data_IF_612347993118
#
_entry.id   IF_612347993118
#
_cell.length_a   1.000
_cell.length_b   1.000
_cell.length_c   1.000
_cell.angle_alpha   90.00
_cell.angle_beta   90.00
_cell.angle_gamma   90.00
#
_symmetry.space_group_name_H-M   'P 1'
#
loop_
_entity.id
_entity.type
_entity.pdbx_description
1 polymer ?
#
# COMPACT_ATOMS: atom_id res chain seq x y z
N UNK A 1 -30.10 -2.53 0.45
CA UNK A 1 -29.35 -2.78 -1.34
C UNK A 1 -28.12 -3.95 -0.47
N UNK A 2 -28.25 -5.04 -0.54
CA UNK A 2 -27.58 -6.09 -0.31
C UNK A 2 -26.83 -6.76 -1.24
N UNK A 3 -25.49 -6.30 -1.30
CA UNK A 3 -24.72 -6.58 -2.31
C UNK A 3 -23.50 -7.03 -2.15
N UNK A 4 -22.93 -8.39 -1.61
CA UNK A 4 -21.88 -9.37 -0.80
C UNK A 4 -20.80 -9.17 -2.20
N UNK A 5 -20.02 -8.38 -1.45
CA UNK A 5 -19.24 -8.05 -2.29
C UNK A 5 -18.15 -9.51 -2.60
N UNK A 6 -17.86 -10.37 -1.85
CA UNK A 6 -17.82 -11.69 -1.92
C UNK A 6 -18.15 -12.76 -2.82
N UNK A 7 -19.64 -12.36 -3.30
CA UNK A 7 -20.16 -13.36 -3.87
C UNK A 7 -19.71 -12.76 -5.40
N UNK A 8 -18.33 -13.47 -5.96
CA UNK A 8 -18.24 -12.99 -7.50
C UNK A 8 -17.28 -14.15 -7.53
N UNK A 9 -17.28 -14.35 -8.60
CA UNK A 9 -15.94 -15.57 -9.57
C UNK A 9 -14.99 -15.21 -9.45
N UNK A 10 -14.73 -14.42 -10.56
CA UNK A 10 -13.87 -13.76 -10.70
C UNK A 10 -12.40 -13.15 -9.74
N UNK A 11 -13.21 -12.38 -9.12
CA UNK A 11 -12.27 -11.44 -8.40
C UNK A 11 -13.45 -10.98 -7.27
N UNK A 12 -13.01 -10.13 -6.00
CA UNK A 12 -13.61 -9.55 -5.35
C UNK A 12 -13.72 -7.93 -5.05
N UNK A 13 -13.12 -7.62 -5.89
CA UNK A 13 -12.12 -6.19 -6.39
C UNK A 13 -13.25 -5.17 -6.55
N UNK A 14 -13.27 -4.16 -6.10
CA UNK A 14 -14.15 -3.25 -6.69
C UNK A 14 -13.66 -1.72 -6.55
N UNK A 15 -14.79 -1.38 -7.52
CA UNK A 15 -14.51 0.27 -7.84
C UNK A 15 -15.67 0.99 -7.56
N UNK A 16 -15.36 2.41 -6.46
CA UNK A 16 -16.14 2.96 -6.53
C UNK A 16 -16.01 4.26 -7.44
N UNK A 17 -16.45 4.99 -8.37
CA UNK A 17 -16.66 6.32 -8.46
C UNK A 17 -17.66 6.99 -8.50
N UNK A 18 -17.51 7.98 -7.74
CA UNK A 18 -18.41 9.20 -7.25
C UNK A 18 -17.62 10.63 -7.47
N UNK A 19 -18.53 11.14 -7.81
CA UNK A 19 -18.47 13.03 -8.41
C UNK A 19 -18.30 13.59 -6.79
N UNK A 20 -17.78 14.44 -6.86
CA UNK A 20 -17.59 15.14 -5.22
C UNK A 20 -18.77 15.87 -4.92
N UNK A 21 -19.31 15.37 -3.70
CA UNK A 21 -20.33 15.36 -3.16
C UNK A 21 -21.64 14.73 -3.51
N UNK A 22 -21.65 13.80 -3.98
CA UNK A 22 -22.31 12.55 -4.74
C UNK A 22 -22.60 11.37 -3.55
N UNK A 23 -22.12 11.66 -2.31
CA UNK A 23 -22.36 10.52 -1.50
C UNK A 23 -20.79 9.44 -1.29
N UNK A 24 -19.95 9.74 -1.89
CA UNK A 24 -18.93 8.93 -2.02
C UNK A 24 -18.58 8.20 -0.26
N UNK A 25 -18.57 8.95 0.44
CA UNK A 25 -18.14 8.05 1.95
C UNK A 25 -19.41 7.98 2.65
N UNK A 26 -20.25 8.06 2.01
CA UNK A 26 -22.10 7.12 2.88
C UNK A 26 -21.78 5.60 2.64
N UNK A 27 -21.19 5.77 1.16
CA UNK A 27 -21.39 4.45 0.44
C UNK A 27 -19.99 3.77 1.30
N UNK A 28 -18.90 4.17 0.86
CA UNK A 28 -18.00 3.64 1.68
C UNK A 28 -18.16 3.52 3.08
N UNK A 29 -18.28 4.26 3.85
CA UNK A 29 -19.07 4.07 5.36
C UNK A 29 -20.01 2.98 5.69
N UNK A 30 -21.02 2.57 4.66
CA UNK A 30 -21.73 1.64 4.72
C UNK A 30 -21.60 0.52 4.37
N UNK A 31 -20.57 0.58 3.04
CA UNK A 31 -19.67 -0.96 3.27
C UNK A 31 -18.35 -1.05 4.33
N UNK A 32 -17.73 -0.59 4.81
CA UNK A 32 -16.85 -0.77 5.88
C UNK A 32 -17.58 -1.34 7.17
N UNK A 33 -18.75 -0.36 7.44
CA UNK A 33 -19.81 -0.25 8.84
C UNK A 33 -20.65 -2.33 8.15
N UNK A 34 -20.81 -2.79 7.45
CA UNK A 34 -21.41 -3.94 7.06
C UNK A 34 -20.51 -5.30 7.22
N UNK A 35 -19.64 -4.71 6.73
CA UNK A 35 -18.35 -5.51 6.67
C UNK A 35 -17.31 -6.28 8.49
N UNK A 36 -17.23 -4.85 8.86
CA UNK A 36 -16.90 -4.75 10.18
C UNK A 36 -17.77 -5.55 11.48
N UNK A 37 -18.99 -5.57 10.48
CA UNK A 37 -20.31 -6.25 12.01
C UNK A 37 -20.35 -7.74 11.99
N UNK A 38 -19.72 -8.06 10.40
CA UNK A 38 -19.38 -9.67 10.11
C UNK A 38 -17.94 -9.93 10.38
N UNK A 39 -17.43 -9.43 11.21
CA UNK A 39 -15.89 -9.71 11.86
C UNK A 39 -15.16 -9.80 10.49
N UNK A 40 -15.41 -8.64 9.44
CA UNK A 40 -14.19 -8.84 8.73
C UNK A 40 -12.96 -7.92 8.59
N UNK A 41 -11.47 -8.09 8.90
CA UNK A 41 -10.96 -7.02 9.13
C UNK A 41 -10.55 -6.47 7.69
N UNK A 42 -10.28 -4.71 8.17
CA UNK A 42 -10.83 -3.69 7.48
C UNK A 42 -9.25 -2.45 7.31
N UNK A 43 -8.86 -2.43 6.22
CA UNK A 43 -7.54 -0.92 6.43
C UNK A 43 -8.21 -0.22 5.42
N UNK A 44 -8.39 1.18 5.69
CA UNK A 44 -8.82 1.79 4.77
C UNK A 44 -7.74 3.63 5.12
N UNK A 45 -7.13 2.84 3.67
CA UNK A 45 -5.68 4.35 3.04
C UNK A 45 -6.40 5.72 2.74
N UNK A 46 -6.21 6.62 2.95
CA UNK A 46 -5.83 7.70 3.07
C UNK A 46 -7.55 8.14 2.55
N UNK A 47 -8.52 7.37 3.69
CA UNK A 47 -10.28 8.01 3.81
C UNK A 47 -10.20 9.24 4.73
N UNK A 48 -9.23 9.91 4.90
CA UNK A 48 -9.77 11.16 5.71
C UNK A 48 -10.42 11.13 6.64
N UNK A 49 -10.78 12.56 7.39
CA UNK A 49 -11.81 12.94 8.73
C UNK A 49 -13.02 11.99 8.16
N UNK A 50 -13.61 11.73 7.26
CA UNK A 50 -14.78 11.29 6.83
C UNK A 50 -15.14 9.85 7.36
N UNK A 51 -13.73 8.93 7.93
CA UNK A 51 -13.82 7.67 8.55
C UNK A 51 -14.34 7.90 9.82
N UNK A 52 -12.84 8.62 10.48
CA UNK A 52 -12.70 8.98 11.63
C UNK A 52 -13.63 8.90 13.03
N UNK A 53 -15.35 9.47 12.51
CA UNK A 53 -16.24 8.94 13.36
C UNK A 53 -16.56 7.66 13.23
N UNK A 54 -16.12 6.67 11.91
CA UNK A 54 -16.60 5.79 12.20
C UNK A 54 -15.53 4.82 13.05
N UNK A 55 -14.49 4.44 12.91
CA UNK A 55 -13.45 4.14 13.72
C UNK A 55 -13.64 4.24 15.41
N UNK A 56 -14.26 5.61 15.80
CA UNK A 56 -14.20 6.16 17.49
C UNK A 56 -15.72 5.03 17.69
N UNK A 57 -16.71 4.73 16.71
CA UNK A 57 -17.87 3.91 17.06
C UNK A 57 -17.30 2.18 17.45
N UNK A 58 -16.52 2.18 16.03
CA UNK A 58 -15.98 0.44 15.67
C UNK A 58 -14.26 0.08 16.96
N UNK A 59 -14.29 0.76 17.53
CA UNK A 59 -12.59 0.92 18.39
C UNK A 59 -11.79 0.87 17.33
N UNK A 60 -11.61 1.31 16.39
CA UNK A 60 -10.70 1.27 14.99
C UNK A 60 -9.34 1.75 15.61
N UNK A 61 -8.54 1.45 15.36
CA UNK A 61 -6.89 2.21 15.34
C UNK A 61 -7.05 2.93 14.21
N UNK A 62 -6.60 4.51 14.36
CA UNK A 62 -6.19 5.28 13.50
C UNK A 62 -4.93 5.75 13.77
N UNK A 63 -3.88 6.04 12.68
CA UNK A 63 -2.62 6.31 12.32
C UNK A 63 -2.61 6.70 11.55
N UNK A 64 -2.23 8.53 11.62
CA UNK A 64 -1.83 9.85 10.82
C UNK A 64 -0.45 9.85 10.88
N UNK A 65 0.01 9.49 10.03
CA UNK A 65 1.47 10.50 8.94
C UNK A 65 1.28 12.10 8.97
N UNK A 66 2.14 12.96 10.17
CA UNK A 66 1.93 13.90 9.81
C UNK A 66 3.22 13.92 10.59
N UNK A 67 3.84 15.72 10.26
CA UNK A 67 5.28 16.22 10.44
C UNK A 67 5.84 16.27 11.46
N UNK A 68 5.32 16.29 13.04
CA UNK A 68 5.37 16.49 13.91
C UNK A 68 4.99 15.22 14.91
N UNK A 69 4.57 14.18 14.10
CA UNK A 69 4.62 12.40 15.20
C UNK A 69 5.76 11.60 14.58
N UNK A 70 6.60 11.00 15.54
CA UNK A 70 7.39 9.88 15.84
C UNK A 70 7.15 8.90 15.08
N UNK A 71 7.17 9.02 13.76
CA UNK A 71 6.69 7.38 12.79
C UNK A 71 7.58 7.23 12.31
N UNK A 72 8.12 6.32 12.21
CA UNK A 72 9.04 5.17 11.72
C UNK A 72 8.46 3.65 10.72
N UNK A 73 9.02 3.84 9.86
CA UNK A 73 8.31 2.53 8.92
C UNK A 73 9.53 2.03 8.27
N UNK A 74 10.49 1.82 9.40
CA UNK A 74 11.81 0.79 8.51
C UNK A 74 11.80 -0.60 8.37
N UNK A 75 12.09 -0.79 6.90
CA UNK A 75 10.97 -2.03 7.03
C UNK A 75 12.23 -2.95 6.99
N UNK A 76 13.84 -3.17 7.19
CA UNK A 76 14.26 -3.90 7.74
C UNK A 76 13.86 -4.34 9.67
N UNK A 77 13.24 -3.70 10.14
CA UNK A 77 13.13 -3.88 11.79
C UNK A 77 11.76 -4.82 11.56
N UNK A 78 10.70 -4.93 10.77
CA UNK A 78 10.29 -5.66 10.15
C UNK A 78 10.14 -7.50 9.99
N UNK A 79 11.16 -7.25 9.79
CA UNK A 79 11.86 -8.93 9.62
C UNK A 79 12.32 -9.54 11.01
N UNK A 80 11.44 -11.07 10.65
CA UNK A 80 11.74 -11.85 11.96
C UNK A 80 13.11 -12.29 11.42
N UNK A 81 14.08 -12.13 12.63
CA UNK A 81 15.71 -12.78 12.57
C UNK A 81 15.56 -13.95 12.96
N UNK A 82 14.62 -14.79 14.11
CA UNK A 82 14.48 -15.99 14.45
C UNK A 82 13.83 -16.74 13.14
N UNK A 83 13.33 -15.85 12.31
CA UNK A 83 12.99 -17.50 10.90
C UNK A 83 13.73 -17.18 9.76
N UNK A 84 14.37 -18.22 9.36
CA UNK A 84 15.96 -18.09 9.01
C UNK A 84 15.03 -17.44 7.38
N UNK A 85 13.68 -17.68 6.94
CA UNK A 85 13.29 -17.70 5.70
C UNK A 85 12.60 -16.47 5.31
N UNK A 86 12.48 -15.48 6.61
CA UNK A 86 12.16 -14.48 6.63
C UNK A 86 12.61 -13.30 5.80
N UNK A 87 13.91 -12.90 5.46
CA UNK A 87 14.31 -12.53 4.73
C UNK A 87 14.77 -12.40 3.37
N UNK A 88 14.38 -14.13 3.10
CA UNK A 88 14.10 -14.64 1.51
C UNK A 88 12.97 -13.64 0.91
N UNK A 89 12.30 -14.24 1.98
CA UNK A 89 10.96 -13.68 1.77
C UNK A 89 10.55 -12.44 1.87
N UNK A 90 11.44 -11.53 2.11
CA UNK A 90 11.50 -10.34 2.35
C UNK A 90 11.97 -9.27 0.78
N UNK A 91 13.06 -10.12 0.61
CA UNK A 91 14.42 -9.46 -0.49
C UNK A 91 13.62 -9.03 -1.53
N UNK A 92 12.53 -9.96 -2.40
CA UNK A 92 12.19 -9.13 -3.38
C UNK A 92 10.87 -8.02 -3.30
N UNK A 93 10.27 -7.95 -1.98
CA UNK A 93 9.01 -6.70 -1.37
C UNK A 93 10.29 -5.53 -0.70
N UNK A 94 11.94 -5.96 -0.50
CA UNK A 94 12.65 -4.33 -0.40
C UNK A 94 13.14 -4.11 -1.60
N UNK A 95 13.56 -4.76 -2.76
CA UNK A 95 14.39 -4.54 -3.71
C UNK A 95 13.40 -3.38 -4.27
N UNK A 96 12.05 -3.40 -4.90
CA UNK A 96 11.00 -3.15 -5.18
C UNK A 96 10.93 -1.72 -4.12
N UNK A 97 11.07 -1.64 -3.18
CA UNK A 97 11.35 -0.85 -2.05
C UNK A 97 12.39 0.40 -2.47
N UNK A 98 13.25 -0.18 -2.84
CA UNK A 98 14.70 0.87 -3.48
C UNK A 98 14.09 1.38 -4.68
N UNK A 99 13.67 0.28 -5.43
CA UNK A 99 13.34 1.21 -6.77
C UNK A 99 12.26 1.93 -6.61
N UNK A 100 11.17 1.85 -6.03
CA UNK A 100 9.86 3.19 -5.30
C UNK A 100 10.86 4.14 -5.11
N UNK A 101 12.07 4.08 -3.91
CA UNK A 101 12.78 5.24 -3.40
C UNK A 101 13.37 6.02 -4.78
N UNK A 102 14.16 5.35 -5.63
CA UNK A 102 15.46 6.14 -6.38
C UNK A 102 14.27 6.14 -7.45
N UNK A 103 13.72 5.77 -8.53
CA UNK A 103 13.04 5.85 -9.65
C UNK A 103 11.53 6.38 -9.01
N UNK A 104 11.30 8.01 -9.67
CA UNK A 104 9.76 8.03 -9.57
C UNK A 104 9.68 7.70 -11.43
N UNK A 105 9.81 7.70 -12.38
CA UNK A 105 8.85 7.43 -13.85
C UNK A 105 9.98 6.82 -14.22
N UNK A 106 11.31 6.43 -14.15
CA UNK A 106 11.78 5.57 -15.06
C UNK A 106 11.82 3.93 -14.04
N UNK A 107 11.96 2.90 -14.61
CA UNK A 107 12.25 1.28 -14.35
C UNK A 107 14.12 0.99 -13.97
N UNK A 108 13.70 0.38 -12.90
CA UNK A 108 15.53 -0.10 -12.79
C UNK A 108 15.28 -1.26 -13.84
N UNK A 109 16.52 -1.18 -14.49
CA UNK A 109 17.02 -2.51 -15.57
C UNK A 109 17.10 -3.93 -14.29
N UNK A 110 16.88 -4.64 -14.81
CA UNK A 110 17.40 -6.43 -14.64
C UNK A 110 18.85 -6.59 -13.83
N UNK A 111 19.70 -5.83 -14.41
CA UNK A 111 21.08 -5.91 -14.01
C UNK A 111 20.97 -4.91 -12.41
N UNK A 112 20.68 -3.50 -12.47
CA UNK A 112 20.64 -3.04 -11.08
C UNK A 112 19.59 -3.53 -10.14
N UNK A 113 18.85 -4.31 -10.62
CA UNK A 113 17.37 -5.23 -9.46
C UNK A 113 18.44 -6.54 -8.76
N UNK A 114 18.99 -7.15 -9.72
CA UNK A 114 20.16 -8.29 -9.36
C UNK A 114 21.45 -7.33 -8.50
N UNK A 115 21.98 -6.53 -8.88
CA UNK A 115 22.95 -5.62 -8.04
C UNK A 115 22.51 -5.23 -6.81
N UNK A 116 20.98 -4.40 -6.53
CA UNK A 116 20.70 -4.34 -5.26
C UNK A 116 19.57 -5.52 -4.18
N UNK A 117 19.39 -6.76 -5.36
CA UNK A 117 19.20 -7.26 -4.29
C UNK A 117 20.85 -8.82 -3.62
N UNK A 118 21.76 -8.13 -4.62
CA UNK A 118 22.90 -8.49 -3.79
C UNK A 118 23.60 -7.66 -2.52
N UNK A 119 23.65 -6.37 -2.99
CA UNK A 119 23.61 -5.59 -1.95
C UNK A 119 22.96 -5.82 -0.41
N UNK A 120 21.91 -6.08 -0.78
CA UNK A 120 20.85 -5.90 0.63
C UNK A 120 21.16 -7.37 1.41
N UNK A 121 21.70 -8.68 0.14
CA UNK A 121 21.95 -9.64 1.39
C UNK A 121 23.17 -9.38 1.85
N UNK A 122 24.50 -8.78 1.28
CA UNK A 122 25.70 -9.02 1.71
C UNK A 122 25.68 -7.85 3.15
N UNK A 123 24.36 -6.89 3.32
CA UNK A 123 24.57 -5.90 4.48
C UNK A 123 23.35 -6.52 5.65
N UNK A 124 22.97 -7.03 4.92
CA UNK A 124 21.71 -7.90 5.92
C UNK A 124 22.57 -9.05 6.43
N UNK A 125 23.72 -10.04 6.16
CA UNK A 125 24.62 -10.97 6.68
C UNK A 125 25.05 -10.56 7.97
N UNK A 126 25.41 -8.89 7.96
CA UNK A 126 25.98 -8.67 8.84
C UNK A 126 25.57 -7.38 10.04
N UNK A 127 24.30 -6.54 9.02
CA UNK A 127 23.75 -5.55 10.08
C UNK A 127 22.51 -6.22 10.81
N UNK A 128 22.04 -7.38 9.84
CA UNK A 128 20.19 -7.68 9.86
C UNK A 128 19.32 -6.97 10.34
N UNK A 129 18.23 -7.01 11.17
CA UNK A 129 17.11 -5.48 11.69
C UNK A 129 17.80 -4.38 12.06
N UNK A 130 19.01 -4.30 12.10
CA UNK A 130 19.86 -2.93 12.29
C UNK A 130 20.07 -2.28 11.47
N UNK A 131 19.92 -2.77 10.16
CA UNK A 131 19.82 -2.25 8.80
C UNK A 131 18.92 -0.79 8.86
N UNK A 132 20.22 0.06 8.31
CA UNK A 132 19.31 1.42 7.42
C UNK A 132 19.49 1.61 6.08
N UNK A 133 18.24 2.23 5.63
CA UNK A 133 18.42 3.35 3.86
C UNK A 133 19.80 3.71 4.08
N UNK A 134 20.35 4.20 4.73
CA UNK A 134 22.04 4.84 4.78
C UNK A 134 22.57 3.45 4.28
N UNK A 135 22.83 2.10 4.71
CA UNK A 135 24.01 1.28 4.71
C UNK A 135 23.65 0.66 3.19
N UNK A 136 22.38 0.57 2.55
CA UNK A 136 22.07 0.54 1.40
C UNK A 136 22.89 1.75 0.34
N UNK A 137 22.68 2.88 1.03
CA UNK A 137 22.97 3.82 0.52
C UNK A 137 25.08 3.94 0.13
N UNK A 138 25.21 4.23 1.08
CA UNK A 138 26.86 3.93 0.68
C UNK A 138 27.38 2.65 0.56
N UNK A 139 26.42 1.18 0.63
CA UNK A 139 27.06 0.44 -0.36
C UNK A 139 26.60 0.38 -2.02
N UNK A 140 26.10 1.22 -2.04
CA UNK A 140 25.34 1.54 -3.62
C UNK A 140 26.29 2.82 -3.82
N UNK A 141 26.91 3.46 -2.99
CA UNK A 141 28.05 4.78 -3.89
C UNK A 141 29.40 4.34 -3.61
N UNK A 142 29.99 2.87 -3.14
CA UNK A 142 30.84 2.12 -2.62
C UNK A 142 31.25 1.49 -4.20
N UNK A 143 29.84 0.95 -4.91
CA UNK A 143 30.33 0.37 -5.92
C UNK A 143 30.98 0.91 -7.31
N UNK A 144 31.62 0.13 -7.68
CA UNK A 144 32.33 0.53 -8.92
C UNK A 144 31.80 0.67 -10.30
N UNK A 145 30.28 0.10 -10.58
CA UNK A 145 29.60 0.57 -11.36
C UNK A 145 28.79 1.79 -11.30
N UNK A 146 28.94 3.10 -12.05
CA UNK A 146 28.56 4.37 -11.59
C UNK A 146 27.03 4.52 -11.55
N UNK A 147 26.39 3.03 -13.11
CA UNK A 147 24.60 3.26 -12.46
C UNK A 147 24.58 2.62 -11.24
N UNK A 148 25.15 1.77 -10.13
CA UNK A 148 24.73 2.02 -9.10
C UNK A 148 25.13 2.47 -7.66
N UNK A 149 26.03 3.50 -8.47
CA UNK A 149 26.54 4.56 -7.76
C UNK A 149 25.32 5.58 -7.44
N UNK A 150 24.59 5.91 -8.54
CA UNK A 150 23.41 6.33 -9.15
C UNK A 150 22.19 6.36 -7.76
N UNK A 151 22.01 4.98 -7.83
CA UNK A 151 21.27 5.07 -6.69
C UNK A 151 21.08 5.32 -5.57
N UNK A 152 22.88 5.01 -4.93
CA UNK A 152 23.35 5.30 -3.91
C UNK A 152 22.96 6.88 -3.40
N UNK A 153 23.36 7.99 -4.83
CA UNK A 153 22.75 9.35 -4.60
C UNK A 153 21.23 9.70 -5.01
N UNK A 154 20.27 8.84 -5.19
CA UNK A 154 18.97 9.17 -5.10
C UNK A 154 18.62 8.67 -3.98
N UNK A 155 18.93 7.60 -3.35
CA UNK A 155 18.67 7.19 -1.79
C UNK A 155 18.88 7.95 -0.74
N UNK A 156 19.88 9.20 -0.96
CA UNK A 156 19.98 10.44 0.04
C UNK A 156 19.01 11.40 0.60
N UNK A 157 17.61 11.05 -0.49
CA UNK A 157 16.96 11.81 0.52
C UNK A 157 15.99 10.60 1.35
N UNK A 158 16.01 9.66 1.59
CA UNK A 158 15.20 8.97 2.63
C UNK A 158 16.64 7.83 3.72
N UNK A 159 17.82 8.88 3.62
CA UNK A 159 18.75 8.14 4.34
C UNK A 159 18.84 9.00 6.08
N UNK A 160 19.33 9.18 7.01
CA UNK A 160 19.27 9.54 8.28
C UNK A 160 19.11 10.73 7.84
N UNK A 161 20.08 11.55 7.12
CA UNK A 161 20.52 12.52 6.79
C UNK A 161 19.76 13.93 5.47
N UNK A 162 18.72 12.43 4.98
CA UNK A 162 17.82 13.30 4.03
C UNK A 162 16.64 13.32 4.43
N UNK A 163 15.79 14.59 4.10
CA UNK A 163 14.47 15.05 3.84
C UNK A 163 13.15 14.40 4.48
N UNK A 164 13.96 13.10 4.48
CA UNK A 164 12.76 11.98 4.73
C UNK A 164 13.46 11.07 6.00
N UNK A 165 14.49 10.99 6.17
CA UNK A 165 15.31 10.26 7.18
C UNK A 165 14.37 9.79 8.32
N UNK A 166 13.47 11.16 8.58
CA UNK A 166 13.21 10.78 10.15
C UNK A 166 11.79 9.61 10.07
N UNK A 167 11.57 9.14 8.55
CA UNK A 167 10.63 7.78 8.46
C UNK A 167 11.07 6.46 8.60
N UNK A 168 12.28 6.61 8.25
CA UNK A 168 13.34 5.22 8.28
C UNK A 168 14.52 5.43 9.00
N UNK A 169 14.77 6.14 9.97
CA UNK A 169 16.17 5.80 10.84
C UNK A 169 15.75 5.11 12.00
N UNK A 170 14.53 4.83 12.68
CA UNK A 170 13.87 4.74 14.04
C UNK A 170 13.32 2.97 13.60
N UNK A 171 12.82 2.01 14.63
CA UNK A 171 12.66 1.30 14.36
C UNK A 171 11.35 1.17 13.87
N UNK A 172 10.58 0.35 13.08
CA UNK A 172 9.76 0.51 12.85
C UNK A 172 7.96 0.29 13.81
N UNK A 173 7.71 1.76 14.17
CA UNK A 173 6.64 1.93 15.31
C UNK A 173 4.94 1.56 14.36
N UNK A 174 4.82 1.46 13.31
CA UNK A 174 3.32 1.27 12.70
C UNK A 174 2.75 -0.06 13.40
N UNK A 175 1.70 -0.18 14.31
CA UNK A 175 1.07 -1.47 14.66
C UNK A 175 -0.26 -1.77 13.99
N UNK A 176 -0.90 -2.38 13.48
CA UNK A 176 -2.08 -2.40 13.40
C UNK A 176 -3.10 -3.37 14.61
N UNK A 177 -4.22 -2.87 15.16
CA UNK A 177 -4.78 -3.34 16.14
C UNK A 177 -6.16 -3.42 15.62
N UNK A 178 -6.79 -4.70 16.05
CA UNK A 178 -8.11 -5.13 16.43
C UNK A 178 -9.13 -5.16 14.42
N UNK A 179 -9.90 -5.12 13.94
CA UNK A 179 -10.59 -5.31 12.80
C UNK A 179 -10.80 -4.16 12.40
N UNK A 180 -10.22 -2.54 12.67
CA UNK A 180 -10.21 -1.45 11.53
C UNK A 180 -9.05 -0.57 11.95
N UNK A 181 -8.17 -0.42 10.80
CA UNK A 181 -6.99 0.42 10.59
C UNK A 181 -7.51 1.38 9.92
N UNK A 182 -7.66 2.87 9.98
CA UNK A 182 -7.71 3.76 9.26
C UNK A 182 -5.62 4.52 9.12
N UNK A 183 -5.53 4.91 8.16
CA UNK A 183 -3.72 4.97 7.60
C UNK A 183 -4.20 6.31 6.54
N UNK A 184 -3.83 6.98 7.75
CA UNK A 184 -3.80 8.52 6.89
C UNK A 184 -2.81 9.18 6.55
N UNK A 185 -2.18 9.38 4.91
CA UNK A 185 -0.56 9.73 4.37
C UNK A 185 -0.95 11.61 4.44
N UNK A 186 -1.99 11.96 4.37
CA UNK A 186 -2.34 13.30 4.12
C UNK A 186 -1.94 14.39 4.58
N UNK A 187 -0.76 14.16 5.75
CA UNK A 187 -0.10 15.16 6.68
C UNK A 187 1.22 14.60 6.49
N UNK A 188 2.11 13.45 5.41
CA UNK A 188 3.22 13.73 4.96
C UNK A 188 2.96 14.61 3.76
N UNK A 189 3.31 15.44 3.63
CA UNK A 189 3.85 17.14 3.00
C UNK A 189 3.41 16.97 1.92
N UNK A 190 3.00 17.58 0.50
CA UNK A 190 2.17 17.37 -1.11
C UNK A 190 3.76 16.51 -1.74
N UNK A 191 4.90 16.10 -1.03
CA UNK A 191 5.61 15.06 -1.95
C UNK A 191 5.12 13.74 -1.63
N UNK A 192 4.59 13.76 -3.12
CA UNK A 192 3.36 12.38 -3.50
C UNK A 192 5.02 11.51 -3.90
N UNK A 193 6.15 11.54 -3.77
CA UNK A 193 7.06 10.23 -4.13
C UNK A 193 7.45 9.59 -2.76
N UNK A 194 7.48 10.16 -1.50
CA UNK A 194 7.40 9.71 -0.15
C UNK A 194 6.06 9.11 0.24
N UNK A 195 4.91 9.86 -0.11
CA UNK A 195 3.31 9.05 -0.01
C UNK A 195 3.42 8.12 -0.71
N UNK A 196 3.91 7.58 -2.38
CA UNK A 196 4.18 6.05 -2.45
C UNK A 196 4.94 5.37 -2.10
N UNK A 197 6.04 5.58 -1.56
CA UNK A 197 6.62 4.81 -0.83
C UNK A 197 6.16 4.40 0.32
N UNK A 198 6.08 5.24 1.35
CA UNK A 198 5.35 4.84 2.93
C UNK A 198 3.91 4.14 2.56
N UNK A 199 2.88 4.23 1.17
CA UNK A 199 1.89 3.54 0.97
C UNK A 199 2.36 2.06 0.76
N UNK A 200 3.82 1.90 -0.01
CA UNK A 200 3.79 0.76 -0.56
C UNK A 200 3.97 -0.05 0.70
N UNK A 201 4.98 0.48 1.66
CA UNK A 201 5.41 -0.58 3.08
C UNK A 201 4.40 -0.85 3.92
N UNK A 202 2.99 0.29 3.24
CA UNK A 202 2.19 0.06 4.21
C UNK A 202 1.55 -1.42 3.94
N UNK A 203 1.42 -1.56 2.47
CA UNK A 203 0.54 -2.42 1.54
C UNK A 203 1.52 -3.43 1.70
N UNK A 204 2.73 -3.74 1.95
CA UNK A 204 3.25 -4.66 1.92
C UNK A 204 3.26 -5.44 3.27
N UNK A 205 3.14 -4.71 4.65
CA UNK A 205 3.05 -4.62 6.12
C UNK A 205 1.19 -5.65 5.77
N UNK A 206 0.24 -4.86 5.26
CA UNK A 206 -1.08 -5.60 5.32
C UNK A 206 -1.10 -6.82 4.98
N UNK A 207 0.04 -7.01 3.44
CA UNK A 207 -0.11 -8.64 2.87
C UNK A 207 0.56 -9.35 3.85
N UNK A 208 1.75 -9.18 4.85
CA UNK A 208 1.68 -10.22 5.44
C UNK A 208 0.96 -10.46 6.90
N UNK A 209 0.04 -9.26 7.25
CA UNK A 209 -0.51 -9.87 8.61
C UNK A 209 -1.67 -10.69 7.60
N UNK A 210 -2.30 -10.10 6.59
CA UNK A 210 -3.47 -10.91 5.91
C UNK A 210 -3.21 -12.31 5.84
N UNK A 211 -1.50 -12.45 5.23
CA UNK A 211 -0.90 -13.81 5.24
C UNK A 211 -0.90 -14.84 5.92
N UNK A 212 -0.63 -14.32 7.35
CA UNK A 212 -0.45 -14.46 8.58
C UNK A 212 -1.74 -15.16 9.14
N UNK A 213 -2.83 -14.22 9.20
CA UNK A 213 -4.49 -14.61 9.34
C UNK A 213 -4.52 -16.16 8.22
N UNK A 214 -4.08 -15.90 7.07
CA UNK A 214 -4.87 -16.77 5.78
C UNK A 214 -4.55 -17.97 6.71
N UNK A 215 -2.74 -18.34 6.89
CA UNK A 215 -2.06 -19.53 7.59
C UNK A 215 -3.04 -19.75 8.62
N UNK A 216 -3.66 -19.05 9.33
CA UNK A 216 -4.59 -19.60 10.68
C UNK A 216 -5.94 -19.92 10.50
N UNK A 217 -6.63 -18.76 9.65
CA UNK A 217 -8.24 -19.30 9.47
C UNK A 217 -7.98 -18.20 7.93
N UNK A 218 -8.55 -19.15 7.18
CA UNK A 218 -8.65 -19.17 5.49
C UNK A 218 -10.18 -18.62 5.34
N UNK A 219 -11.15 -18.98 6.23
CA UNK A 219 -12.50 -18.23 6.24
C UNK A 219 -12.34 -16.42 6.75
N UNK A 220 -10.96 -15.50 6.83
CA UNK A 220 -11.69 -14.73 7.66
C UNK A 220 -11.97 -13.46 6.08
N UNK A 221 -12.77 -12.48 6.24
CA UNK A 221 -12.70 -11.95 5.09
C UNK A 221 -11.55 -10.77 5.67
N UNK A 222 -11.24 -9.91 4.18
CA UNK A 222 -9.98 -9.07 4.64
C UNK A 222 -10.79 -7.67 3.30
N UNK A 223 -10.52 -6.37 3.77
CA UNK A 223 -10.57 -5.76 2.64
C UNK A 223 -9.32 -4.39 2.88
N UNK A 224 -9.02 -3.70 1.77
CA UNK A 224 -8.22 -2.51 1.50
C UNK A 224 -8.99 -1.52 1.05
N UNK A 225 -9.35 -1.13 1.44
CA UNK A 225 -9.77 0.17 0.92
C UNK A 225 -9.07 1.43 1.04
N UNK A 226 -8.83 1.95 -0.70
CA UNK A 226 -8.02 2.98 -0.92
C UNK A 226 -8.95 3.87 -1.30
N UNK A 227 -8.45 5.38 -0.91
CA UNK A 227 -9.28 6.04 -1.14
C UNK A 227 -8.15 7.23 -1.75
N UNK A 228 -9.00 7.63 -2.92
CA UNK A 228 -8.03 8.62 -3.64
C UNK A 228 -6.50 8.17 -4.62
N UNK A 229 -7.09 6.53 -4.83
CA UNK A 229 -5.67 5.94 -5.34
C UNK A 229 -4.91 6.57 -6.10
N UNK A 230 -5.07 7.11 -7.05
CA UNK A 230 -4.69 7.48 -8.41
C UNK A 230 -3.11 8.54 -7.44
N UNK A 231 -3.71 9.15 -6.59
CA UNK A 231 -2.30 10.17 -6.09
C UNK A 231 -1.04 9.68 -5.64
N UNK A 232 -1.34 8.28 -5.20
CA UNK A 232 -0.48 7.57 -5.10
C UNK A 232 0.19 6.31 -5.94
N UNK A 233 -0.52 6.34 -6.62
CA UNK A 233 -0.28 5.30 -8.02
C UNK A 233 0.75 6.38 -9.31
N UNK A 234 0.16 7.12 -9.23
CA UNK A 234 0.05 8.06 -10.73
C UNK A 234 1.60 8.00 -10.96
N UNK A 235 2.77 8.28 -10.04
CA UNK A 235 3.59 8.99 -9.73
C UNK A 235 4.93 7.43 -9.54
N UNK A 236 4.63 6.53 -9.82
CA UNK A 236 5.55 5.80 -9.04
C UNK A 236 5.54 4.63 -10.22
N UNK A 237 5.95 4.00 -11.07
CA UNK A 237 5.93 2.50 -11.48
C UNK A 237 6.02 1.20 -11.10
N UNK A 238 6.52 1.49 -9.85
CA UNK A 238 7.08 0.24 -9.05
C UNK A 238 6.17 -0.14 -8.05
N UNK A 239 5.33 1.48 -7.63
CA UNK A 239 3.94 0.56 -6.89
C UNK A 239 3.15 0.60 -7.91
N UNK A 240 3.14 1.21 -8.85
CA UNK A 240 1.69 1.25 -9.33
C UNK A 240 1.71 -0.76 -10.36
N UNK A 241 2.72 -1.15 -10.34
CA UNK A 241 2.78 -2.87 -10.81
C UNK A 241 2.88 -3.75 -10.06
N UNK A 242 2.87 -3.15 -8.81
CA UNK A 242 2.94 -4.49 -7.08
C UNK A 242 1.27 -4.04 -6.72
N UNK A 243 0.85 -3.06 -7.09
CA UNK A 243 -0.26 -2.54 -6.60
C UNK A 243 -1.79 -3.81 -7.71
N UNK A 244 -1.05 -3.82 -9.09
CA UNK A 244 -1.99 -4.87 -10.02
C UNK A 244 -1.65 -6.05 -10.22
N UNK A 245 -0.41 -6.84 -9.05
CA UNK A 245 -0.37 -7.92 -8.77
C UNK A 245 -1.21 -8.11 -7.43
N UNK A 246 -1.20 -7.16 -6.51
CA UNK A 246 -2.12 -7.16 -5.26
C UNK A 246 -3.79 -7.27 -5.68
N UNK A 247 -4.10 -6.18 -6.39
CA UNK A 247 -5.05 -6.65 -6.99
C UNK A 247 -6.01 -8.48 -8.03
N UNK A 248 -4.54 -8.97 -8.30
CA UNK A 248 -4.80 -9.95 -9.31
C UNK A 248 -4.82 -11.18 -7.82
N UNK A 249 -4.18 -11.15 -7.21
CA UNK A 249 -3.60 -12.12 -6.34
C UNK A 249 -4.75 -11.83 -5.04
N UNK A 250 -5.21 -11.14 -4.38
CA UNK A 250 -6.23 -10.87 -3.48
C UNK A 250 -7.25 -12.06 -3.27
N UNK A 251 -8.17 -12.27 -3.87
CA UNK A 251 -8.98 -13.23 -3.83
C UNK A 251 -8.30 -14.31 -3.52
N UNK A 252 -7.05 -14.89 -3.62
CA UNK A 252 -6.46 -16.45 -3.11
C UNK A 252 -6.52 -16.10 -1.32
N UNK A 253 -6.16 -14.39 -0.83
CA UNK A 253 -6.40 -14.51 0.76
C UNK A 253 -7.55 -13.87 1.14
N UNK A 254 -8.58 -14.23 0.16
CA UNK A 254 -9.86 -13.84 0.65
C UNK A 254 -10.20 -12.25 1.23
N UNK A 255 -9.40 -11.39 0.22
CA UNK A 255 -9.46 -10.32 0.50
C UNK A 255 -10.17 -9.46 -0.34
N UNK A 256 -10.66 -8.42 -0.63
CA UNK A 256 -11.25 -7.44 -1.14
C UNK A 256 -10.56 -6.27 -1.60
N UNK A 257 -10.09 -5.71 -3.12
CA UNK A 257 -9.49 -4.50 -3.17
C UNK A 257 -10.24 -3.55 -3.49
N UNK A 258 -10.71 -2.26 -2.73
CA UNK A 258 -11.78 -1.52 -3.02
C UNK A 258 -11.32 -0.03 -2.96
N UNK A 259 -11.27 0.49 -4.19
CA UNK A 259 -10.76 2.03 -4.84
C UNK A 259 -12.16 2.61 -4.75
N UNK A 260 -11.79 3.95 -4.11
CA UNK A 260 -12.86 4.76 -4.50
C UNK A 260 -12.14 6.22 -5.23
N UNK A 261 -12.46 6.40 -6.16
CA UNK A 261 -12.32 7.38 -6.88
C UNK A 261 -13.31 9.17 -7.24
N UNK A 262 -12.51 10.11 -7.59
CA UNK A 262 -13.79 11.25 -7.62
C UNK A 262 -13.54 11.18 -9.59
N UNK A 263 -12.37 10.76 -10.07
CA UNK A 263 -12.61 11.07 -11.52
C UNK A 263 -12.28 9.93 -12.44
N UNK A 264 -13.07 9.13 -13.22
CA UNK A 264 -13.39 8.26 -13.50
C UNK A 264 -12.11 8.34 -14.95
N UNK A 265 -11.60 9.40 -15.56
CA UNK A 265 -10.38 9.46 -16.20
C UNK A 265 -9.03 9.05 -15.58
N UNK A 266 -8.91 9.41 -14.33
CA UNK A 266 -8.12 8.82 -13.39
C UNK A 266 -7.72 7.24 -13.51
N UNK A 267 -8.85 6.91 -13.91
CA UNK A 267 -8.85 4.92 -14.07
C UNK A 267 -8.43 4.95 -15.42
N UNK A 268 -8.20 5.88 -16.42
CA UNK A 268 -8.31 5.54 -17.79
C UNK A 268 -6.45 6.27 -18.10
N UNK A 269 -6.10 6.78 -17.51
CA UNK A 269 -4.88 7.46 -17.59
C UNK A 269 -3.36 6.44 -16.62
N UNK A 270 -3.90 6.32 -15.84
CA UNK A 270 -3.11 5.35 -15.17
C UNK A 270 -3.22 3.48 -15.96
N UNK A 271 -2.04 3.25 -15.91
CA UNK A 271 -2.61 1.60 -16.60
C UNK A 271 -2.79 0.67 -15.26
N UNK A 272 -2.56 1.23 -14.04
CA UNK A 272 -3.45 0.85 -12.71
C UNK A 272 -4.60 0.62 -12.65
N UNK A 273 -5.36 2.18 -12.50
CA UNK A 273 -6.66 2.11 -12.75
C UNK A 273 -7.45 1.04 -13.84
N UNK A 274 -6.97 0.83 -14.54
CA UNK A 274 -7.06 0.36 -15.84
C UNK A 274 -7.56 -1.57 -15.50
N UNK A 275 -5.84 -1.74 -14.83
CA UNK A 275 -5.80 -2.99 -14.59
C UNK A 275 -6.59 -3.26 -13.35
N UNK A 276 -7.27 -2.61 -12.18
CA UNK A 276 -8.01 -3.35 -11.03
C UNK A 276 -9.78 -2.72 -11.59
N UNK A 277 -9.74 -1.41 -12.55
CA UNK A 277 -11.05 -1.93 -13.20
C UNK A 277 -11.45 -3.01 -14.06
N UNK A 278 -10.22 -3.10 -15.07
CA UNK A 278 -10.58 -4.72 -15.26
C UNK A 278 -10.83 -5.86 -14.80
N UNK A 279 -9.84 -5.73 -13.63
CA UNK A 279 -9.98 -6.73 -12.26
C UNK A 279 -10.87 -6.54 -11.38
N UNK A 280 -12.24 -5.60 -11.45
CA UNK A 280 -13.27 -5.31 -10.81
C UNK A 280 -14.35 -6.11 -10.92
N UNK A 281 -14.81 -7.13 -10.12
CA UNK A 281 -15.84 -7.37 -10.28
C UNK A 281 -16.87 -6.40 -9.86
N UNK A 282 -17.02 -5.71 -8.87
CA UNK A 282 -17.52 -4.84 -8.98
C UNK A 282 -17.73 -3.14 -8.75
N UNK A 283 -18.65 -2.76 -9.80
CA UNK A 283 -18.12 -1.12 -10.21
C UNK A 283 -19.46 -0.47 -9.30
N UNK A 284 -19.65 0.49 -8.91
CA UNK A 284 -20.60 1.15 -8.44
C UNK A 284 -20.28 2.90 -9.20
N UNK A 285 -21.43 3.33 -9.35
CA UNK A 285 -21.46 4.96 -9.99
C UNK A 285 -21.99 5.26 -9.39
N UNK A 286 -22.12 6.62 -9.01
CA UNK A 286 -22.39 7.32 -7.81
C UNK A 286 -22.18 8.95 -8.65
N UNK A 287 -23.18 9.66 -9.12
CA UNK A 287 -23.32 10.71 -9.50
C UNK A 287 -24.53 11.69 -8.78
N UNK A 288 -24.36 13.17 -8.91
CA UNK A 288 -24.76 14.02 -8.17
C UNK A 288 -26.52 14.02 -8.49
N UNK A 289 -26.85 13.57 -10.14
CA UNK A 289 -28.48 13.73 -10.43
C UNK A 289 -28.77 11.98 -9.97
N UNK A 290 -29.06 11.73 -8.43
CA UNK A 290 -30.15 10.44 -7.64
C UNK A 290 -29.62 9.74 -8.81
N UNK A 291 -29.00 9.58 -9.27
CA UNK A 291 -29.33 7.83 -10.52
C UNK A 291 -28.12 7.25 -9.70
N UNK A 292 -28.39 5.63 -8.69
CA UNK A 292 -27.00 4.99 -8.55
C UNK A 292 -27.14 4.29 -9.94
N UNK A 293 -25.95 3.58 -10.48
CA UNK A 293 -25.89 3.12 -11.80
C UNK A 293 -25.07 1.85 -10.86
N UNK A 294 -25.59 0.46 -10.42
CA UNK A 294 -25.24 -0.51 -10.53
C UNK A 294 -24.58 -1.19 -11.55
N UNK A 295 -23.32 -1.13 -12.00
CA UNK A 295 -23.23 -2.04 -12.95
C UNK A 295 -22.46 -3.47 -12.66
N UNK A 296 -23.14 -4.67 -12.59
CA UNK A 296 -22.26 -5.77 -12.32
C UNK A 296 -21.71 -6.31 -13.78
N UNK A 297 -20.38 -6.35 -14.18
CA UNK A 297 -20.19 -7.21 -15.09
C UNK A 297 -20.57 -8.97 -14.92
N UNK A 298 -21.27 -8.83 -16.01
CA UNK A 298 -21.58 -10.05 -15.51
C UNK A 298 -20.81 -10.79 -17.00
N UNK A 299 -19.46 -11.50 -16.82
CA UNK A 299 -18.28 -11.88 -17.59
C UNK A 299 -18.68 -13.81 -17.68
#
# INVERSE_FOLDING_TARGET
>A
MFTDLFNSKPNYNTIIYAESGAGKYVLGNEIIRSYLSVGTKIWAINAGESYEKLSSSFHGNFIAFSQHDDISVNPFTMINENDPDAFNEALEPLTKLIAAMTFGNDVMSDYQYKAIEKILIDIWHDKQSSMLIDDVAEACLSDEDSRICDIGRQLYSFTSNGQYGKYFDKPHNVTFRGNFNILQLGGLSENYALQSVIFYLLVVQIQQEIFKECKKNRTVKNIILIDEAWQLLGNNPTVTEFMGLTARRARKYNTALIIITKSIIDLDVSSVGCTIAKNAANSFYIRKNRQFLIQKKSI
#
